data_IF_432645956924
#
_entry.id   IF_432645956924
#
_cell.length_a   1.000
_cell.length_b   1.000
_cell.length_c   1.000
_cell.angle_alpha   90.00
_cell.angle_beta   90.00
_cell.angle_gamma   90.00
#
_symmetry.space_group_name_H-M   'P 1'
#
loop_
_entity.id
_entity.type
_entity.pdbx_description
1 polymer ?
#
# COMPACT_ATOMS: atom_id res chain seq x y z
N UNK A 1 -0.15 -9.63 13.58
CA UNK A 1 -0.34 -8.32 13.12
C UNK A 1 0.19 -7.37 13.94
N UNK A 2 1.12 -6.52 13.92
CA UNK A 2 0.66 -4.94 14.94
C UNK A 2 1.00 -3.60 13.59
N UNK A 3 0.45 -2.97 14.06
CA UNK A 3 0.19 -1.26 12.74
C UNK A 3 0.65 -0.58 13.86
N UNK A 4 1.76 0.29 13.34
CA UNK A 4 1.52 1.72 14.07
C UNK A 4 1.40 3.13 13.13
N UNK A 5 1.48 4.13 13.38
CA UNK A 5 1.71 5.02 12.26
C UNK A 5 2.63 5.30 11.39
N UNK A 6 4.09 4.85 11.27
CA UNK A 6 4.69 4.09 10.29
C UNK A 6 4.79 3.22 9.43
N UNK A 7 4.09 2.55 10.14
CA UNK A 7 4.47 1.22 9.17
C UNK A 7 3.68 -0.18 10.36
N UNK A 8 3.63 -1.18 9.97
CA UNK A 8 3.10 -2.49 10.43
C UNK A 8 4.06 -3.79 10.53
N UNK A 9 4.13 -4.58 11.52
CA UNK A 9 4.94 -5.69 11.33
C UNK A 9 3.82 -6.77 11.27
N UNK A 10 4.43 -8.14 10.77
CA UNK A 10 4.00 -8.99 9.94
C UNK A 10 5.00 -10.57 10.88
N UNK A 11 4.69 -11.58 11.03
CA UNK A 11 5.42 -12.63 11.26
C UNK A 11 5.05 -13.84 9.72
N UNK A 12 5.97 -14.38 9.31
CA UNK A 12 5.92 -14.73 7.88
C UNK A 12 7.05 -16.07 8.33
N UNK A 13 7.04 -17.22 7.32
CA UNK A 13 7.91 -18.21 7.48
C UNK A 13 8.11 -18.32 5.62
N UNK A 14 9.57 -18.53 5.85
CA UNK A 14 9.98 -18.44 4.68
C UNK A 14 10.65 -20.09 4.74
N UNK A 15 10.39 -20.92 3.82
CA UNK A 15 10.97 -22.36 4.14
C UNK A 15 10.55 -22.77 5.29
N UNK A 16 9.75 -23.09 5.71
CA UNK A 16 8.95 -23.48 7.41
C UNK A 16 10.31 -22.63 8.55
N UNK A 17 10.51 -21.57 8.32
CA UNK A 17 11.68 -21.29 9.05
C UNK A 17 10.76 -19.33 9.96
N UNK A 18 10.36 -19.58 10.92
CA UNK A 18 9.11 -18.13 11.10
C UNK A 18 9.90 -16.89 11.40
N UNK A 19 9.94 -16.40 10.70
CA UNK A 19 10.40 -14.66 10.59
C UNK A 19 9.39 -13.55 11.34
N UNK A 20 10.06 -12.45 11.56
CA UNK A 20 9.48 -11.31 11.88
C UNK A 20 9.81 -9.69 10.94
N UNK A 21 8.88 -9.48 10.33
CA UNK A 21 9.37 -8.78 9.28
C UNK A 21 8.52 -7.07 10.07
N UNK A 22 8.99 -6.06 9.45
CA UNK A 22 8.96 -4.86 10.19
C UNK A 22 9.06 -4.10 8.54
N UNK A 23 7.38 -3.16 8.39
CA UNK A 23 7.61 -3.17 7.01
C UNK A 23 6.87 -1.24 7.51
N UNK A 24 7.62 -0.80 7.25
CA UNK A 24 7.26 0.76 6.93
C UNK A 24 6.56 1.21 5.45
N UNK A 25 5.51 2.06 5.63
CA UNK A 25 4.38 2.27 4.77
C UNK A 25 4.96 2.97 3.27
N UNK A 26 6.17 3.82 3.82
CA UNK A 26 6.88 4.15 2.70
C UNK A 26 7.74 2.76 1.62
N UNK A 27 7.39 1.87 2.17
CA UNK A 27 8.29 0.72 1.35
C UNK A 27 7.48 0.36 0.61
N UNK A 28 6.26 0.38 0.60
CA UNK A 28 5.06 -0.29 0.27
C UNK A 28 5.15 -0.26 -1.25
N UNK A 29 5.44 -1.05 -2.44
CA UNK A 29 5.24 -0.24 -3.71
C UNK A 29 3.80 -0.95 -4.32
N UNK A 30 3.03 -2.19 -4.10
CA UNK A 30 1.56 -1.89 -4.11
C UNK A 30 0.91 -2.80 -3.02
N UNK A 31 -0.29 -3.20 -3.36
CA UNK A 31 -1.09 -4.03 -2.85
C UNK A 31 -2.45 -4.74 -3.72
N UNK A 32 -2.40 -6.05 -3.14
CA UNK A 32 -3.35 -6.83 -4.10
C UNK A 32 -4.28 -7.42 -2.94
N UNK A 33 -5.60 -7.53 -3.18
CA UNK A 33 -6.60 -8.44 -2.84
C UNK A 33 -6.89 -9.60 -3.74
N UNK A 34 -6.40 -10.85 -4.01
CA UNK A 34 -7.39 -11.76 -4.95
C UNK A 34 -8.87 -11.82 -4.75
N UNK A 35 -9.43 -11.86 -3.50
CA UNK A 35 -10.61 -12.03 -3.28
C UNK A 35 -11.77 -11.27 -3.75
N UNK A 36 -11.14 -9.57 -4.46
CA UNK A 36 -11.97 -8.93 -5.20
C UNK A 36 -11.64 -8.28 -5.77
N UNK A 37 -10.40 -9.24 -6.39
CA UNK A 37 -9.39 -8.55 -7.46
C UNK A 37 -9.49 -7.18 -7.86
N UNK A 38 -8.57 -6.50 -6.56
CA UNK A 38 -8.50 -5.42 -6.26
C UNK A 38 -7.03 -5.00 -6.15
N UNK A 39 -6.16 -3.72 -7.21
CA UNK A 39 -4.89 -3.47 -6.98
C UNK A 39 -4.89 -2.31 -6.36
N UNK A 40 -3.63 -1.68 -6.05
CA UNK A 40 -3.14 -0.23 -5.57
C UNK A 40 -1.54 -0.37 -5.84
N UNK A 41 -1.13 0.96 -6.84
CA UNK A 41 0.60 0.83 -6.62
C UNK A 41 0.72 2.20 -5.94
N UNK A 42 2.00 2.23 -5.57
CA UNK A 42 2.62 3.24 -5.33
C UNK A 42 3.60 3.51 -5.74
N UNK A 43 4.39 4.42 -5.51
CA UNK A 43 5.61 5.22 -6.27
C UNK A 43 6.41 5.61 -5.39
N UNK A 44 7.39 4.56 -4.62
CA UNK A 44 8.29 4.59 -4.07
C UNK A 44 9.42 5.40 -4.23
N UNK A 45 9.21 6.18 -3.54
CA UNK A 45 10.57 7.17 -3.90
C UNK A 45 11.79 7.02 -2.63
N UNK A 46 12.58 5.68 -3.36
CA UNK A 46 14.03 5.42 -2.94
C UNK A 46 14.34 6.89 -2.83
N UNK A 47 14.85 7.43 -1.32
CA UNK A 47 16.50 8.70 -1.52
C UNK A 47 17.75 7.96 -1.63
N UNK A 48 17.93 7.12 -2.46
CA UNK A 48 19.59 6.81 -2.76
C UNK A 48 19.50 7.11 -4.49
N UNK A 49 19.98 8.04 -5.16
CA UNK A 49 20.74 8.58 -6.35
C UNK A 49 20.17 8.56 -7.39
N UNK A 50 19.98 10.32 -7.74
CA UNK A 50 20.01 10.29 -9.13
C UNK A 50 19.61 9.58 -10.16
N UNK A 51 18.78 9.63 -11.07
CA UNK A 51 18.41 10.11 -12.66
C UNK A 51 17.44 10.74 -12.52
N UNK A 52 16.92 11.30 -13.85
CA UNK A 52 15.72 12.39 -14.38
C UNK A 52 14.78 11.11 -15.13
N UNK A 53 13.37 11.03 -14.73
CA UNK A 53 12.57 11.52 -15.37
C UNK A 53 10.98 11.94 -14.53
N UNK A 54 10.72 13.34 -15.43
CA UNK A 54 9.41 13.53 -15.08
C UNK A 54 8.21 12.65 -15.40
N UNK A 55 7.55 11.94 -14.78
CA UNK A 55 6.43 11.95 -15.09
C UNK A 55 5.05 12.33 -13.81
N UNK A 56 4.40 12.56 -14.33
CA UNK A 56 3.39 13.58 -13.71
C UNK A 56 2.43 12.78 -12.62
N UNK A 57 2.17 13.34 -11.08
CA UNK A 57 1.33 12.70 -10.06
C UNK A 57 0.45 12.05 -10.32
N UNK A 58 0.06 11.15 -9.65
CA UNK A 58 -1.25 10.30 -10.07
C UNK A 58 -2.09 11.56 -8.84
N UNK A 59 -3.03 11.94 -9.96
CA UNK A 59 -4.15 12.91 -8.45
C UNK A 59 -4.67 11.84 -7.78
N UNK A 60 -5.42 12.02 -6.62
CA UNK A 60 -6.06 11.12 -5.48
C UNK A 60 -7.13 10.62 -6.48
N UNK A 61 -7.54 9.62 -6.84
CA UNK A 61 -8.91 9.30 -7.12
C UNK A 61 -9.79 9.36 -6.05
N UNK A 62 -10.74 10.26 -5.71
CA UNK A 62 -11.34 10.47 -4.66
C UNK A 62 -12.76 9.23 -4.70
N UNK A 63 -12.44 8.47 -4.07
CA UNK A 63 -13.38 7.49 -3.79
C UNK A 63 -14.51 8.37 -3.13
N UNK A 64 -15.85 8.56 -3.86
CA UNK A 64 -16.89 9.36 -3.84
C UNK A 64 -17.81 8.11 -3.10
N UNK A 65 -18.08 8.64 -1.74
CA UNK A 65 -18.84 7.46 -0.40
C UNK A 65 -20.50 8.05 -1.15
N UNK A 66 -20.83 6.91 -1.79
CA UNK A 66 -21.88 6.66 -2.36
C UNK A 66 -23.06 6.70 -0.27
N UNK A 67 -23.26 8.09 -0.50
CA UNK A 67 -23.80 8.25 0.91
C UNK A 67 -25.71 8.21 0.24
N UNK A 68 -26.60 7.11 0.36
CA UNK A 68 -27.68 6.84 0.45
C UNK A 68 -28.74 8.06 0.40
N UNK A 69 -29.55 7.30 -0.62
CA UNK A 69 -30.98 8.10 -0.73
C UNK A 69 -32.11 7.14 -0.74
N UNK A 70 -32.31 6.60 0.92
CA UNK A 70 -34.04 6.62 0.67
C UNK A 70 -34.67 7.25 0.18
N UNK A 71 -35.73 7.69 -0.37
CA UNK A 71 -36.99 8.27 0.05
C UNK A 71 -37.96 7.63 -0.97
N UNK A 72 -38.74 6.99 -0.87
CA UNK A 72 -40.70 7.89 -0.97
C UNK A 72 -41.27 5.77 -1.18
#
# INVERSE_FOLDING_TARGET
>A
LKVTDAGFEAGLSFSDVPEKLEIPFSAVRGFYDPSVNFELEFDVKTESAEDEAAAPAPEPIAVVPEKKAETK
#
